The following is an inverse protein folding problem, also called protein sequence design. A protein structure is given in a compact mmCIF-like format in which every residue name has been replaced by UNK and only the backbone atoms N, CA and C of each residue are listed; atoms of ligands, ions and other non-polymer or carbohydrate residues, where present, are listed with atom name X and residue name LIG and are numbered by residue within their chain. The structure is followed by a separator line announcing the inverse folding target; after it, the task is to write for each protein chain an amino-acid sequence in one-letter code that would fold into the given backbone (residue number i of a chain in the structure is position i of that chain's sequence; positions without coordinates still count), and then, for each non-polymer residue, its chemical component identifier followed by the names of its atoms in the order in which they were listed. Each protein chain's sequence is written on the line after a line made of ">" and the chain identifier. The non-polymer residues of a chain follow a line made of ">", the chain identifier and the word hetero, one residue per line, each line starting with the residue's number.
data_IF_189734330640
#
_entry.id   IF_189734330640
#
_cell.length_a   1.000
_cell.length_b   1.000
_cell.length_c   1.000
_cell.angle_alpha   90.00
_cell.angle_beta   90.00
_cell.angle_gamma   90.00
#
_symmetry.space_group_name_H-M   'P 1'
#
loop_
_entity.id
_entity.type
_entity.pdbx_description
1 polymer ?
#
# COMPACT_ATOMS: atom_id res chain seq x y z
N UNK A 1 11.79 -5.38 21.69
CA UNK A 1 10.81 -6.13 21.61
C UNK A 1 10.28 -7.37 20.46
N UNK A 2 9.61 -8.11 20.85
CA UNK A 2 9.31 -9.42 19.90
C UNK A 2 7.89 -9.45 19.17
N UNK A 3 8.07 -8.92 18.60
CA UNK A 3 6.78 -8.33 17.64
C UNK A 3 6.34 -9.64 16.41
N UNK A 4 5.02 -10.08 16.41
CA UNK A 4 4.13 -10.80 15.83
C UNK A 4 3.85 -9.71 14.43
N UNK A 5 3.86 -9.82 13.11
CA UNK A 5 3.28 -8.64 12.10
C UNK A 5 2.61 -10.04 11.21
N UNK A 6 1.13 -10.10 11.02
CA UNK A 6 0.47 -10.59 10.54
C UNK A 6 -0.03 -9.73 8.92
N UNK A 7 -0.24 -9.89 7.61
CA UNK A 7 -0.05 -9.25 7.01
C UNK A 7 -0.35 -10.34 5.65
N UNK A 8 -1.12 -9.29 4.56
CA UNK A 8 -1.43 -10.65 3.38
C UNK A 8 0.21 -10.38 2.37
N UNK A 9 1.00 -11.48 2.04
CA UNK A 9 2.11 -11.70 1.27
C UNK A 9 1.98 -11.20 0.37
N UNK A 10 1.69 -10.37 -0.04
CA UNK A 10 1.30 -9.91 -2.08
C UNK A 10 2.08 -8.83 -2.61
N UNK A 11 2.30 -8.45 -3.79
CA UNK A 11 2.53 -7.29 -4.10
C UNK A 11 2.03 -6.18 -4.36
N UNK A 12 0.60 -5.92 -3.20
CA UNK A 12 0.13 -5.05 -3.05
C UNK A 12 0.51 -4.09 -2.03
N UNK A 13 0.16 -2.83 -2.11
CA UNK A 13 0.71 -2.03 -0.62
C UNK A 13 0.80 -2.11 -0.04
N UNK A 14 -0.07 -2.93 0.78
CA UNK A 14 -0.35 -3.41 2.16
C UNK A 14 0.68 -3.96 2.85
N UNK A 15 1.22 -5.37 1.92
CA UNK A 15 1.73 -6.24 2.09
C UNK A 15 3.44 -5.88 2.28
N UNK A 16 3.47 -5.15 1.05
CA UNK A 16 4.69 -4.36 0.73
C UNK A 16 5.03 -3.20 2.49
N UNK A 17 4.17 -2.51 2.82
CA UNK A 17 4.07 -1.76 3.86
C UNK A 17 4.28 -2.27 5.03
N UNK A 18 3.57 -3.77 5.48
CA UNK A 18 3.87 -4.88 6.22
C UNK A 18 5.19 -5.19 6.28
N UNK A 19 5.85 -5.09 5.00
CA UNK A 19 7.13 -5.89 5.11
C UNK A 19 8.17 -5.42 5.46
N UNK A 20 8.29 -3.73 5.38
CA UNK A 20 9.02 -2.74 5.42
C UNK A 20 9.28 -2.63 6.66
N UNK A 21 8.08 -2.34 7.17
CA UNK A 21 7.92 -1.74 8.62
C UNK A 21 8.55 -2.82 9.52
N UNK A 22 8.04 -4.21 9.73
CA UNK A 22 9.03 -5.60 10.26
C UNK A 22 10.52 -5.11 9.49
N UNK A 23 10.94 -4.88 8.43
CA UNK A 23 12.29 -4.93 8.03
C UNK A 23 13.22 -3.71 8.87
N UNK A 24 12.16 -2.66 8.86
CA UNK A 24 12.86 -1.19 9.58
C UNK A 24 13.18 -1.55 11.10
N UNK A 25 11.93 -2.15 11.88
CA UNK A 25 12.12 -2.50 13.49
C UNK A 25 13.23 -3.21 13.36
N UNK A 26 13.58 -4.68 12.82
CA UNK A 26 14.24 -5.43 12.93
C UNK A 26 15.70 -4.56 12.75
N UNK A 27 16.05 -3.86 11.93
CA UNK A 27 17.29 -3.15 12.06
C UNK A 27 17.49 -1.80 13.46
N UNK A 28 16.53 -1.80 13.54
CA UNK A 28 16.08 -0.86 15.41
C UNK A 28 16.37 -2.08 16.30
N UNK A 29 16.74 -3.21 16.39
CA UNK A 29 17.21 -4.45 16.81
C UNK A 29 15.72 -5.38 17.67
N UNK A 30 14.64 -5.04 17.40
CA UNK A 30 13.60 -5.56 17.48
C UNK A 30 13.64 -6.89 17.36
N UNK A 31 12.71 -8.08 17.60
CA UNK A 31 12.44 -9.33 16.86
C UNK A 31 11.23 -9.43 16.62
N UNK A 32 11.68 -9.67 14.72
CA UNK A 32 10.15 -9.57 14.47
C UNK A 32 9.95 -10.80 13.47
N UNK A 33 8.58 -11.41 13.88
CA UNK A 33 8.00 -12.50 13.61
C UNK A 33 6.73 -12.52 12.11
N UNK A 34 7.08 -12.73 11.03
CA UNK A 34 6.15 -12.69 10.37
C UNK A 34 5.47 -13.75 10.10
N UNK A 35 3.90 -13.32 10.37
CA UNK A 35 2.87 -14.76 10.46
C UNK A 35 1.77 -15.00 9.31
N UNK A 36 2.05 -15.38 7.91
CA UNK A 36 1.94 -15.16 6.30
C UNK A 36 1.45 -16.72 6.41
N UNK A 37 0.43 -16.83 5.08
CA UNK A 37 0.58 -18.32 4.31
C UNK A 37 0.98 -18.15 2.88
N UNK A 38 2.19 -16.85 2.89
CA UNK A 38 3.19 -16.97 2.34
C UNK A 38 4.35 -16.36 2.25
N UNK A 39 5.90 -16.56 2.18
CA UNK A 39 6.56 -15.87 1.89
C UNK A 39 6.00 -14.32 1.86
N UNK A 40 6.45 -13.18 2.78
CA UNK A 40 5.89 -11.96 2.24
C UNK A 40 6.75 -11.24 1.29
N UNK A 41 6.34 -10.83 -0.16
CA UNK A 41 7.38 -10.07 -1.05
C UNK A 41 8.25 -8.82 -0.24
N UNK A 42 9.83 -8.89 -0.87
CA UNK A 42 10.80 -8.12 -0.14
C UNK A 42 11.15 -8.51 0.94
N UNK A 43 10.65 -9.45 1.51
CA UNK A 43 11.57 -10.12 2.37
C UNK A 43 12.46 -10.91 2.05
N UNK A 44 13.96 -10.72 2.21
CA UNK A 44 14.81 -11.28 2.12
C UNK A 44 15.31 -12.40 2.51
N UNK A 45 16.21 -13.78 2.30
CA UNK A 45 16.87 -14.50 3.21
C UNK A 45 17.71 -14.27 4.27
N UNK A 46 18.11 -14.96 5.03
CA UNK A 46 19.15 -14.62 6.66
C UNK A 46 19.65 -13.16 7.05
N UNK A 47 17.93 -12.90 7.05
CA UNK A 47 18.29 -11.19 7.79
C UNK A 47 17.93 -11.67 9.48
N UNK A 48 18.93 -11.20 10.11
CA UNK A 48 19.13 -11.47 11.92
C UNK A 48 17.70 -10.90 11.86
N UNK A 49 17.48 -11.18 13.39
CA UNK A 49 16.06 -10.76 13.83
C UNK A 49 14.54 -10.92 12.87
N UNK A 50 14.62 -11.87 11.95
CA UNK A 50 13.43 -11.70 11.12
C UNK A 50 13.54 -13.64 11.34
N UNK A 51 11.97 -13.87 11.57
CA UNK A 51 11.40 -15.30 11.43
C UNK A 51 10.33 -14.73 10.42
N UNK A 52 10.32 -15.94 10.21
CA UNK A 52 8.80 -16.52 9.20
C UNK A 52 8.26 -17.67 9.46
N UNK A 53 6.76 -17.80 10.16
CA UNK A 53 5.64 -18.51 10.13
C UNK A 53 4.77 -18.79 9.42
N UNK A 54 5.22 -20.13 8.19
CA UNK A 54 3.88 -20.07 7.53
C UNK A 54 2.45 -20.16 8.26
N UNK A 55 1.81 -20.17 7.61
CA UNK A 55 -0.24 -20.59 8.15
C UNK A 55 -0.25 -21.17 6.87
N UNK A 56 -0.51 -23.03 6.92
CA UNK A 56 -0.98 -23.62 6.00
C UNK A 56 -2.14 -24.32 6.44
N UNK A 57 -2.75 -23.76 5.57
CA UNK A 57 -4.09 -24.32 5.18
C UNK A 57 -4.13 -26.24 4.74
N UNK A 58 -4.76 -27.22 5.31
CA UNK A 58 -4.82 -28.17 4.74
C UNK A 58 -5.94 -28.79 4.03
N UNK A 59 -6.17 -29.19 2.52
CA UNK A 59 -6.86 -29.38 2.00
C UNK A 59 -7.69 -30.57 2.82
N UNK A 60 -8.97 -30.24 3.11
CA UNK A 60 -10.05 -31.09 3.89
C UNK A 60 -11.59 -31.52 2.79
N UNK A 61 -11.54 -32.65 2.44
CA UNK A 61 -12.90 -32.42 1.43
C UNK A 61 -14.46 -32.26 1.45
N UNK A 62 -14.38 -31.73 3.05
CA UNK A 62 -15.69 -31.49 3.83
C UNK A 62 -15.74 -29.92 3.93
N UNK A 63 -14.40 -28.88 3.49
CA UNK A 63 -14.52 -27.64 3.80
C UNK A 63 -15.18 -27.38 2.32
N UNK A 64 -16.17 -26.58 1.93
CA UNK A 64 -16.30 -26.14 0.14
C UNK A 64 -15.38 -25.02 0.56
N UNK A 65 -15.01 -24.51 1.87
CA UNK A 65 -14.46 -22.86 1.87
C UNK A 65 -12.89 -23.40 2.41
N UNK A 66 -12.15 -23.35 2.52
CA UNK A 66 -10.43 -23.12 3.03
C UNK A 66 -10.94 -22.30 4.45
N UNK A 67 -10.65 -22.91 5.83
CA UNK A 67 -10.59 -22.20 6.93
C UNK A 67 -9.87 -21.06 7.06
N UNK A 68 -9.22 -20.47 6.48
CA UNK A 68 -7.52 -19.48 6.81
C UNK A 68 -7.95 -18.76 7.73
N UNK A 69 -9.12 -18.04 8.43
CA UNK A 69 -8.99 -17.66 9.83
C UNK A 69 -9.33 -18.30 11.01
N UNK A 70 -9.51 -19.38 11.02
CA UNK A 70 -9.18 -20.30 12.27
C UNK A 70 -7.67 -20.79 11.97
N UNK A 71 -7.15 -21.20 10.87
CA UNK A 71 -5.70 -21.34 11.28
C UNK A 71 -4.90 -20.72 11.50
N UNK A 72 -5.07 -19.37 10.73
CA UNK A 72 -4.00 -18.09 11.35
C UNK A 72 -4.36 -17.89 12.57
N UNK A 73 -5.86 -18.38 13.43
CA UNK A 73 -5.78 -17.80 14.67
C UNK A 73 -5.14 -19.05 15.51
N UNK A 74 -5.03 -20.65 15.22
CA UNK A 74 -4.20 -21.04 15.98
C UNK A 74 -3.08 -21.12 15.84
N UNK A 75 -2.44 -20.63 14.24
CA UNK A 75 -1.05 -19.97 14.11
C UNK A 75 -0.29 -19.22 15.32
N UNK A 76 -1.13 -18.22 15.36
CA UNK A 76 -1.03 -16.66 16.17
C UNK A 76 -0.74 -17.43 18.16
N UNK A 77 -1.48 -18.36 18.05
CA UNK A 77 -1.51 -18.89 19.56
C UNK A 77 -0.67 -19.55 19.71
N UNK A 78 -0.02 -20.35 18.87
CA UNK A 78 1.60 -21.58 18.71
C UNK A 78 2.81 -20.38 18.59
N UNK A 79 2.76 -19.03 17.96
CA UNK A 79 3.74 -18.90 17.41
C UNK A 79 3.51 -17.54 18.57
N UNK A 80 2.57 -16.76 19.28
CA UNK A 80 2.92 -16.08 20.98
C UNK A 80 3.42 -17.29 21.91
N UNK A 81 3.24 -18.29 21.83
CA UNK A 81 3.85 -19.20 23.27
C UNK A 81 4.78 -19.38 22.89
N UNK A 82 5.12 -19.65 21.76
CA UNK A 82 6.69 -20.74 21.89
C UNK A 82 7.91 -19.63 21.60
N UNK A 83 7.43 -18.26 20.67
CA UNK A 83 8.28 -17.05 20.39
C UNK A 83 8.37 -16.09 21.63
N UNK A 84 7.14 -16.12 22.68
CA UNK A 84 6.97 -15.22 23.53
C UNK A 84 7.21 -13.74 23.11
N UNK A 85 5.74 -13.99 22.31
CA UNK A 85 5.79 -12.29 21.46
C UNK A 85 5.21 -11.38 22.25
N UNK A 86 5.84 -9.88 22.22
CA UNK A 86 5.20 -9.18 23.35
C UNK A 86 4.21 -8.22 22.60
N UNK A 87 3.94 -8.90 21.28
CA UNK A 87 2.73 -7.50 20.78
C UNK A 87 2.64 -8.23 19.12
N UNK A 88 1.35 -8.52 19.12
CA UNK A 88 0.84 -8.44 17.44
C UNK A 88 0.62 -7.35 16.61
N UNK A 89 0.86 -6.95 15.59
CA UNK A 89 0.46 -5.95 14.58
C UNK A 89 0.32 -7.10 13.25
N UNK A 90 -1.14 -6.59 13.24
CA UNK A 90 -2.66 -7.28 11.99
C UNK A 90 -2.80 -5.82 11.01
N UNK A 91 -2.49 -6.33 9.91
CA UNK A 91 -2.82 -5.47 8.68
C UNK A 91 -4.35 -5.88 7.99
N UNK A 92 -5.46 -5.32 8.57
CA UNK A 92 -6.67 -5.46 7.74
C UNK A 92 -7.51 -6.18 9.30
N UNK A 93 -8.79 -5.19 9.11
CA UNK A 93 -9.73 -5.76 10.26
C UNK A 93 -10.12 -7.15 10.32
N UNK A 94 -10.62 -7.84 8.77
CA UNK A 94 -10.49 -9.17 8.79
C UNK A 94 -9.79 -9.57 7.60
N UNK A 95 -9.58 -10.43 7.33
CA UNK A 95 -9.54 -11.64 8.42
C UNK A 95 -8.64 -11.52 9.27
N UNK A 96 -7.70 -10.62 9.58
CA UNK A 96 -6.33 -10.89 10.56
C UNK A 96 -6.90 -10.33 11.83
N UNK A 97 -7.30 -8.89 12.08
CA UNK A 97 -7.74 -8.50 13.41
C UNK A 97 -8.85 -9.46 14.04
N UNK A 98 -9.67 -10.13 13.10
CA UNK A 98 -10.85 -10.76 14.16
C UNK A 98 -10.30 -11.98 14.46
N UNK A 99 -9.20 -12.66 13.51
CA UNK A 99 -8.17 -13.70 14.06
C UNK A 99 -7.07 -13.57 15.48
N UNK A 100 -6.93 -12.21 15.17
CA UNK A 100 -6.19 -12.13 16.31
C UNK A 100 -6.69 -12.03 17.72
N UNK A 101 -8.14 -11.12 17.28
CA UNK A 101 -8.42 -11.44 19.00
C UNK A 101 -9.45 -12.91 19.29
N UNK A 102 -9.56 -13.28 18.31
CA UNK A 102 -10.01 -15.08 18.93
C UNK A 102 -8.67 -15.37 19.48
N UNK A 103 -7.45 -15.19 19.14
CA UNK A 103 -5.92 -15.91 19.50
C UNK A 103 -5.88 -15.25 20.74
N UNK A 104 -6.19 -13.73 21.21
CA UNK A 104 -5.91 -13.22 22.36
C UNK A 104 -6.93 -13.89 23.42
N UNK A 105 -8.14 -14.54 23.02
CA UNK A 105 -9.28 -14.68 24.14
C UNK A 105 -8.61 -16.60 24.50
N UNK A 106 -8.22 -17.06 23.73
CA UNK A 106 -7.68 -18.84 23.43
C UNK A 106 -6.63 -18.44 24.86
N UNK A 107 -5.42 -17.91 24.27
CA UNK A 107 -4.29 -17.27 24.89
C UNK A 107 -4.74 -16.88 26.63
N UNK A 108 -5.78 -15.76 26.70
CA UNK A 108 -6.26 -15.26 27.75
C UNK A 108 -6.75 -15.96 29.36
N UNK A 109 -7.50 -16.98 28.09
CA UNK A 109 -7.79 -18.56 28.94
C UNK A 109 -6.64 -19.04 29.45
N UNK A 110 -5.65 -19.13 29.40
CA UNK A 110 -4.32 -20.01 29.35
C UNK A 110 -3.66 -19.23 29.93
N UNK A 111 -4.30 -17.85 30.80
CA UNK A 111 -2.86 -16.88 31.52
C UNK A 111 -2.28 -16.38 30.99
N UNK A 112 -2.33 -16.16 29.48
CA UNK A 112 -1.17 -15.48 28.24
C UNK A 112 -2.06 -14.43 28.32
N UNK A 113 -1.38 -13.26 28.71
CA UNK A 113 -1.92 -11.68 27.78
C UNK A 113 -0.73 -10.71 27.07
N UNK A 114 -1.50 -10.96 25.77
CA UNK A 114 -1.17 -10.50 24.14
C UNK A 114 -1.89 -8.81 23.61
N UNK A 115 -1.78 -8.18 23.31
CA UNK A 115 -2.30 -7.23 23.26
C UNK A 115 -2.12 -7.56 21.39
N UNK A 116 -2.71 -6.56 20.71
CA UNK A 116 -3.12 -6.91 19.26
C UNK A 116 -3.36 -5.17 18.98
N UNK A 117 -2.75 -4.15 17.66
CA UNK A 117 -2.78 -3.47 17.11
C UNK A 117 -3.35 -3.51 15.89
N UNK A 118 -4.07 -3.07 14.90
CA UNK A 118 -4.69 -2.98 13.90
C UNK A 118 -4.50 -1.65 12.77
N UNK A 119 -4.05 -2.32 11.83
CA UNK A 119 -3.92 -1.07 10.62
C UNK A 119 -4.45 -1.34 9.74
N UNK A 120 -5.74 -0.48 9.48
CA UNK A 120 -6.77 -0.71 8.12
C UNK A 120 -5.95 0.15 6.98
N UNK A 121 -6.08 -0.67 5.47
CA UNK A 121 -5.52 -0.66 4.13
C UNK A 121 -6.65 0.21 3.44
N UNK A 122 -8.12 -0.27 3.95
CA UNK A 122 -8.89 0.25 3.02
C UNK A 122 -9.84 -0.58 2.53
N UNK A 123 -8.94 -1.44 1.41
CA UNK A 123 -9.73 -2.78 1.11
C UNK A 123 -11.10 -3.34 2.12
N UNK A 124 -10.45 -3.79 3.35
CA UNK A 124 -11.13 -4.19 4.05
C UNK A 124 -12.41 -2.62 4.63
N UNK A 125 -12.25 -2.03 4.06
CA UNK A 125 -13.20 -0.38 4.58
C UNK A 125 -13.94 -0.09 3.39
N UNK A 126 -13.47 -0.14 2.44
CA UNK A 126 -13.91 0.45 1.05
C UNK A 126 -14.63 0.09 -0.07
N UNK A 127 -14.04 -1.41 0.08
CA UNK A 127 -14.57 -2.68 -0.55
C UNK A 127 -15.21 -3.68 -0.35
N UNK A 128 -14.62 -4.35 0.42
CA UNK A 128 -15.08 -5.56 1.26
C UNK A 128 -15.96 -5.06 2.33
N UNK A 129 -15.78 -3.76 2.91
CA UNK A 129 -16.34 -3.65 3.74
C UNK A 129 -17.86 -3.21 3.45
N UNK A 130 -17.92 -2.75 2.31
CA UNK A 130 -19.60 -1.90 1.89
C UNK A 130 -20.28 -3.45 1.74
N UNK A 131 -20.00 -4.44 1.63
CA UNK A 131 -20.51 -5.51 2.09
C UNK A 131 -21.55 -5.45 3.33
N UNK A 132 -22.96 -5.44 3.91
CA UNK A 132 -23.62 -5.78 5.06
C UNK A 132 -23.09 -6.78 5.55
N UNK A 133 -22.55 -8.24 4.84
CA UNK A 133 -22.63 -9.36 5.85
C UNK A 133 -21.14 -9.20 6.36
N UNK A 134 -20.25 -8.79 6.04
CA UNK A 134 -18.89 -8.03 6.92
C UNK A 134 -18.77 -6.93 7.91
N UNK A 135 -19.92 -6.20 8.23
CA UNK A 135 -20.09 -5.09 8.72
C UNK A 135 -20.01 -5.59 10.52
N UNK A 136 -20.67 -6.36 10.94
CA UNK A 136 -20.44 -6.77 12.22
C UNK A 136 -19.25 -7.09 12.74
N UNK A 137 -18.57 -8.21 11.56
CA UNK A 137 -16.88 -8.50 12.47
C UNK A 137 -16.38 -7.46 12.23
N UNK A 138 -16.41 -6.19 11.25
CA UNK A 138 -15.15 -5.15 10.89
C UNK A 138 -15.41 -4.76 12.21
N UNK A 139 -16.59 -4.25 12.40
CA UNK A 139 -16.80 -3.46 13.30
C UNK A 139 -16.36 -3.40 15.08
N UNK A 140 -16.51 -5.06 14.96
CA UNK A 140 -16.30 -5.93 16.27
C UNK A 140 -14.42 -5.95 16.58
N UNK A 141 -13.97 -5.82 15.12
CA UNK A 141 -12.58 -5.99 15.24
C UNK A 141 -11.68 -5.17 15.70
N UNK A 142 -12.45 -3.97 14.85
CA UNK A 142 -11.71 -2.65 15.37
C UNK A 142 -12.39 -2.14 16.66
N UNK A 143 -13.46 -2.19 17.47
CA UNK A 143 -14.19 -1.78 18.68
C UNK A 143 -13.12 -2.97 20.07
N UNK A 144 -12.50 -3.89 19.23
CA UNK A 144 -11.71 -4.94 20.21
C UNK A 144 -10.25 -4.73 19.97
N UNK A 145 -9.78 -4.20 19.18
CA UNK A 145 -8.33 -4.22 18.82
C UNK A 145 -7.73 -3.16 19.98
N UNK A 146 -6.43 -3.29 20.66
CA UNK A 146 -5.93 -2.23 21.60
C UNK A 146 -5.43 -0.91 21.18
N UNK A 147 -4.97 -0.90 19.83
CA UNK A 147 -5.50 -0.09 19.25
C UNK A 147 -5.34 -0.01 17.88
N UNK A 148 -5.85 1.21 17.06
CA UNK A 148 -6.02 1.04 15.88
C UNK A 148 -5.71 1.79 14.86
N UNK A 149 -5.04 1.93 13.95
CA UNK A 149 -4.56 2.98 13.21
C UNK A 149 -4.88 2.88 11.35
N UNK A 150 -4.72 3.98 10.83
CA UNK A 150 -5.20 3.92 9.85
C UNK A 150 -4.40 4.75 8.53
N UNK A 151 -3.95 4.46 7.19
CA UNK A 151 -3.10 4.66 6.57
C UNK A 151 -3.28 6.45 5.92
N UNK A 152 -4.45 7.33 6.53
CA UNK A 152 -4.64 8.28 6.03
C UNK A 152 -6.34 8.76 6.27
N UNK A 153 -6.04 10.51 6.93
CA UNK A 153 -7.23 10.84 7.55
C UNK A 153 -8.48 10.67 6.75
N UNK A 154 -8.46 10.73 5.37
CA UNK A 154 -9.60 10.36 4.46
C UNK A 154 -9.86 8.51 4.85
N UNK A 155 -9.56 7.65 5.21
CA UNK A 155 -9.53 6.62 5.58
C UNK A 155 -10.16 6.33 7.01
N UNK A 156 -9.51 7.39 7.60
CA UNK A 156 -9.69 7.34 9.17
C UNK A 156 -11.43 7.50 9.19
N UNK A 157 -11.70 8.84 8.25
CA UNK A 157 -12.79 9.36 8.22
C UNK A 157 -14.10 8.72 7.14
N UNK A 158 -13.83 7.47 6.97
CA UNK A 158 -14.22 6.45 5.77
C UNK A 158 -14.94 5.72 7.08
N UNK A 159 -14.11 5.03 7.75
CA UNK A 159 -14.48 4.34 8.55
C UNK A 159 -15.31 4.24 9.81
N UNK A 160 -15.38 5.81 10.40
CA UNK A 160 -16.42 6.33 10.77
C UNK A 160 -17.46 6.34 10.46
N UNK A 161 -17.60 6.91 9.15
CA UNK A 161 -18.81 7.02 8.44
C UNK A 161 -19.52 5.76 7.67
N UNK A 162 -19.00 5.08 7.48
CA UNK A 162 -19.00 3.20 7.01
C UNK A 162 -19.94 2.32 8.23
N UNK A 163 -19.27 2.65 9.94
CA UNK A 163 -19.30 1.62 10.60
C UNK A 163 -19.25 2.59 11.87
N UNK A 164 -20.49 1.71 12.60
CA UNK A 164 -20.03 2.44 14.52
C UNK A 164 -19.36 2.17 15.25
N UNK A 165 -18.35 2.62 14.85
CA UNK A 165 -16.99 2.60 15.65
C UNK A 165 -17.22 3.53 16.55
N UNK A 166 -16.74 3.39 17.77
CA UNK A 166 -16.47 4.52 18.50
C UNK A 166 -14.55 4.59 19.64
N UNK A 167 -13.88 3.58 19.05
CA UNK A 167 -12.88 3.48 19.22
C UNK A 167 -12.26 4.52 18.27
N UNK A 168 -11.07 5.00 19.25
CA UNK A 168 -10.20 5.95 18.64
C UNK A 168 -9.14 5.23 17.21
N UNK A 169 -8.80 5.84 15.97
CA UNK A 169 -8.13 5.24 15.00
C UNK A 169 -7.20 6.61 15.29
N UNK A 170 -5.86 5.92 15.18
CA UNK A 170 -4.43 6.98 15.22
C UNK A 170 -4.16 6.99 13.40
N UNK A 171 -3.83 8.54 13.05
CA UNK A 171 -3.86 8.45 11.91
C UNK A 171 -2.24 7.97 11.86
N UNK A 172 -1.36 7.17 11.21
CA UNK A 172 -0.32 6.98 10.50
C UNK A 172 -0.27 6.52 9.08
N UNK A 173 0.77 7.41 8.59
CA UNK A 173 0.65 7.27 6.89
C UNK A 173 1.64 6.16 6.54
N UNK A 174 0.86 5.54 5.45
CA UNK A 174 2.18 4.67 4.71
C UNK A 174 3.27 5.34 4.21
N UNK A 175 4.59 4.97 4.11
CA UNK A 175 6.10 5.13 4.29
C UNK A 175 6.12 4.20 2.98
N UNK A 176 8.07 5.22 2.72
CA UNK A 176 8.69 4.45 1.63
C UNK A 176 10.08 4.45 2.38
N UNK A 177 11.12 3.74 2.00
CA UNK A 177 12.66 3.59 2.36
C UNK A 177 13.23 4.15 0.96
N UNK A 178 13.19 6.04 1.32
CA UNK A 178 13.71 6.67 0.27
C UNK A 178 15.41 6.22 0.07
N UNK A 179 16.10 5.60 0.39
CA UNK A 179 17.10 4.90 -0.09
C UNK A 179 16.79 3.77 -1.08
N UNK A 180 16.19 3.32 -1.10
CA UNK A 180 15.28 2.64 -2.45
C UNK A 180 15.27 3.39 -3.40
N UNK A 181 14.72 4.52 -3.40
CA UNK A 181 14.32 5.70 -4.67
C UNK A 181 15.74 6.67 -4.67
N UNK A 182 16.93 5.98 -4.44
CA UNK A 182 17.79 6.76 -4.75
C UNK A 182 18.30 6.31 -6.09
N UNK A 183 18.17 5.95 -6.98
CA UNK A 183 18.63 5.79 -8.11
C UNK A 183 18.32 6.75 -9.23
N UNK A 184 19.48 6.97 -10.01
CA UNK A 184 19.31 8.06 -10.65
C UNK A 184 18.77 7.68 -11.80
N UNK A 185 18.19 8.92 -12.51
CA UNK A 185 17.92 8.36 -14.04
C UNK A 185 18.86 7.29 -15.12
N UNK A 186 18.58 6.23 -15.08
CA UNK A 186 19.30 5.01 -16.19
C UNK A 186 19.06 5.86 -17.89
N UNK A 187 20.08 6.21 -17.85
CA UNK A 187 19.73 6.76 -19.67
C UNK A 187 19.75 5.68 -20.89
N UNK A 188 20.35 4.54 -20.19
CA UNK A 188 20.03 3.81 -21.46
C UNK A 188 18.91 2.48 -21.10
N UNK A 189 18.04 2.63 -20.10
CA UNK A 189 16.83 2.54 -20.42
C UNK A 189 15.98 3.13 -20.62
N UNK A 190 16.28 4.72 -20.37
CA UNK A 190 15.16 5.68 -21.11
C UNK A 190 15.38 6.04 -22.54
N UNK A 191 16.58 5.72 -23.13
CA UNK A 191 16.57 5.51 -24.29
C UNK A 191 16.00 4.45 -24.89
N UNK A 192 16.05 3.01 -24.50
CA UNK A 192 15.07 1.91 -24.93
C UNK A 192 13.52 2.36 -25.00
N UNK A 193 12.92 3.14 -23.86
CA UNK A 193 12.00 3.07 -23.66
C UNK A 193 11.22 4.01 -25.00
N UNK A 194 12.43 5.67 -24.87
CA UNK A 194 11.77 6.58 -25.66
C UNK A 194 13.17 7.08 -26.36
N UNK A 195 12.81 6.00 -27.62
CA UNK A 195 14.57 5.98 -28.77
C UNK A 195 14.17 7.50 -29.65
N UNK A 196 13.34 8.10 -29.70
CA UNK A 196 13.39 9.15 -30.60
C UNK A 196 12.97 10.48 -29.61
N UNK A 197 13.31 10.55 -27.85
CA UNK A 197 13.54 11.45 -26.93
C UNK A 197 11.90 11.61 -26.66
N UNK A 198 10.70 10.76 -26.94
CA UNK A 198 9.32 10.64 -26.45
C UNK A 198 9.17 10.96 -24.98
N UNK A 199 8.32 12.07 -24.41
CA UNK A 199 7.93 11.92 -23.32
C UNK A 199 7.74 10.62 -22.31
N UNK A 200 8.00 10.21 -21.68
CA UNK A 200 7.33 9.02 -20.75
C UNK A 200 6.57 9.29 -19.50
N UNK A 201 5.14 8.45 -19.99
CA UNK A 201 4.16 8.70 -18.81
C UNK A 201 4.45 7.02 -18.34
N UNK A 202 4.02 7.32 -17.22
CA UNK A 202 3.69 5.73 -16.28
C UNK A 202 2.86 5.53 -15.31
N UNK A 203 2.34 4.69 -15.24
CA UNK A 203 1.23 3.89 -14.17
C UNK A 203 1.37 2.68 -14.24
N UNK A 204 1.84 2.64 -12.38
CA UNK A 204 1.62 1.64 -11.59
C UNK A 204 0.45 0.74 -11.29
N UNK A 205 -0.82 -0.24 -11.63
CA UNK A 205 -1.41 -0.83 -10.57
C UNK A 205 -1.70 -2.40 -10.48
N UNK A 206 -2.84 -3.20 -9.88
CA UNK A 206 -3.22 -4.03 -10.58
C UNK A 206 -4.14 -4.45 -11.37
N UNK A 207 -4.15 -3.27 -12.03
CA UNK A 207 -5.62 -3.40 -13.05
C UNK A 207 -6.73 -3.36 -13.05
N UNK A 208 -7.24 -3.57 -11.73
CA UNK A 208 -8.80 -3.56 -11.50
C UNK A 208 -9.48 -2.43 -11.78
N UNK A 209 -10.73 -2.53 -11.87
CA UNK A 209 -11.57 -1.26 -12.59
C UNK A 209 -11.67 0.18 -11.48
N UNK A 210 -11.52 0.08 -10.66
CA UNK A 210 -11.38 1.19 -9.22
C UNK A 210 -10.27 2.10 -9.75
N UNK A 211 -9.24 1.37 -10.70
CA UNK A 211 -7.84 1.92 -11.13
C UNK A 211 -8.10 3.06 -12.85
N UNK A 212 -9.10 2.27 -13.21
CA UNK A 212 -9.81 3.35 -14.44
C UNK A 212 -8.24 3.04 -15.41
N UNK A 213 -7.40 2.26 -15.65
CA UNK A 213 -6.32 2.09 -16.66
C UNK A 213 -6.91 2.40 -17.76
N UNK A 214 -8.68 2.53 -18.62
CA UNK A 214 -8.83 3.02 -19.93
C UNK A 214 -9.00 4.56 -19.82
N UNK A 215 -9.07 5.42 -18.21
CA UNK A 215 -8.66 6.73 -18.36
C UNK A 215 -7.24 7.18 -18.73
N UNK A 216 -6.74 6.15 -17.98
CA UNK A 216 -4.98 6.68 -18.22
C UNK A 216 -4.56 6.98 -19.72
N UNK A 217 -5.21 5.28 -20.54
CA UNK A 217 -5.08 5.03 -21.81
C UNK A 217 -5.29 6.79 -22.68
N UNK A 218 -6.54 7.32 -21.96
CA UNK A 218 -7.48 7.86 -22.60
C UNK A 218 -6.59 9.52 -22.90
N UNK A 219 -6.46 9.26 -21.60
CA UNK A 219 -4.88 10.83 -20.99
C UNK A 219 -3.65 10.74 -21.76
N UNK A 220 -3.20 9.39 -21.94
CA UNK A 220 -2.19 9.47 -23.04
C UNK A 220 -2.09 9.39 -24.13
N UNK A 221 -3.85 9.31 -25.21
CA UNK A 221 -4.03 9.47 -26.52
C UNK A 221 -4.14 11.09 -26.73
N UNK A 222 -4.69 11.91 -25.27
CA UNK A 222 -4.35 13.24 -25.72
C UNK A 222 -2.87 13.80 -26.17
N UNK A 223 -2.58 13.74 -24.57
CA UNK A 223 -1.27 13.88 -24.56
C UNK A 223 -0.19 13.84 -25.73
N UNK A 224 -0.76 12.33 -26.21
CA UNK A 224 0.68 12.03 -27.46
C UNK A 224 -0.25 13.05 -28.87
N UNK A 225 -1.37 13.60 -28.75
CA UNK A 225 -1.72 14.14 -30.12
C UNK A 225 -1.35 15.66 -30.53
N UNK A 226 -0.59 16.08 -28.76
CA UNK A 226 0.17 17.62 -28.84
C UNK A 226 1.56 17.44 -28.75
N UNK A 227 2.50 16.32 -28.56
CA UNK A 227 3.78 15.98 -28.62
C UNK A 227 4.31 14.56 -28.36
N UNK A 228 5.21 14.32 -28.80
CA UNK A 228 5.96 12.55 -28.83
C UNK A 228 5.85 12.35 -27.77
N UNK A 229 5.44 11.44 -27.57
CA UNK A 229 4.61 10.44 -25.67
C UNK A 229 4.60 8.88 -25.91
N UNK A 230 5.34 8.48 -25.01
CA UNK A 230 4.98 7.05 -24.78
C UNK A 230 4.66 6.64 -23.27
N UNK A 231 3.47 5.62 -23.41
CA UNK A 231 3.00 5.37 -21.70
C UNK A 231 3.57 3.56 -21.31
N UNK A 232 4.37 3.76 -20.11
CA UNK A 232 4.82 2.50 -19.70
C UNK A 232 3.88 1.71 -18.47
N UNK A 233 2.74 0.96 -18.95
CA UNK A 233 1.91 0.12 -17.84
C UNK A 233 2.91 -1.08 -16.74
N UNK A 234 2.73 -0.80 -15.56
CA UNK A 234 3.29 -1.47 -14.80
C UNK A 234 2.29 -2.09 -14.09
N UNK A 235 1.96 -3.46 -14.14
CA UNK A 235 0.54 -4.35 -13.29
C UNK A 235 0.70 -5.40 -14.11
N UNK A 236 -0.51 -5.29 -13.66
CA UNK A 236 -1.32 -6.89 -14.36
C UNK A 236 -2.93 -7.09 -13.73
N UNK A 237 -3.73 -7.09 -14.36
CA UNK A 237 -5.18 -7.30 -13.87
C UNK A 237 -6.68 -8.07 -14.61
N UNK A 238 -7.60 -7.57 -14.11
CA UNK A 238 -8.60 -7.52 -14.88
C UNK A 238 -8.93 -7.02 -15.93
N UNK A 239 -8.41 -5.41 -16.04
CA UNK A 239 -8.64 -4.53 -17.55
C UNK A 239 -7.75 -4.23 -18.34
N UNK A 240 -6.95 -5.40 -18.22
CA UNK A 240 -5.28 -5.75 -19.35
C UNK A 240 -6.13 -5.72 -20.46
N UNK A 241 -6.81 -6.86 -20.45
CA UNK A 241 -7.67 -6.89 -22.59
C UNK A 241 -8.08 -5.79 -22.74
N UNK A 242 -8.96 -5.37 -21.88
CA UNK A 242 -9.52 -3.63 -22.47
C UNK A 242 -8.79 -2.87 -23.28
N UNK A 243 -7.65 -2.39 -22.43
CA UNK A 243 -6.62 -1.79 -22.13
C UNK A 243 -5.95 -2.17 -23.39
N UNK A 244 -5.07 -3.28 -23.94
CA UNK A 244 -4.73 -4.11 -25.08
C UNK A 244 -6.12 -3.47 -26.39
N UNK A 245 -6.69 -3.60 -25.77
CA UNK A 245 -7.46 -4.13 -27.24
C UNK A 245 -7.84 -2.32 -27.45
N UNK A 246 -8.27 -1.65 -26.38
CA UNK A 246 -8.08 -0.39 -26.98
C UNK A 246 -6.90 0.86 -27.78
N UNK A 247 -5.47 0.07 -27.63
CA UNK A 247 -4.59 0.19 -27.99
C UNK A 247 -4.20 -0.15 -29.63
N UNK A 248 -4.67 -1.34 -29.43
CA UNK A 248 -5.16 -1.52 -31.26
C UNK A 248 -6.16 -0.90 -32.01
N UNK A 249 -7.05 -0.40 -31.62
CA UNK A 249 -8.39 0.16 -32.04
C UNK A 249 -7.70 1.56 -32.27
N UNK A 250 -7.00 2.20 -31.26
CA UNK A 250 -6.05 3.29 -32.03
C UNK A 250 -4.90 3.73 -32.44
N UNK A 251 -4.36 2.26 -32.68
CA UNK A 251 -3.21 2.06 -33.71
C UNK A 251 -1.92 3.02 -32.84
N UNK A 252 -1.86 2.27 -31.28
CA UNK A 252 -1.12 2.87 -30.32
C UNK A 252 -0.28 1.61 -30.02
N UNK A 253 0.03 0.54 -30.51
CA UNK A 253 0.35 -0.37 -29.74
C UNK A 253 2.04 -0.22 -29.32
N UNK A 254 2.43 0.33 -30.55
CA UNK A 254 4.04 0.58 -30.41
C UNK A 254 4.57 1.82 -29.37
N UNK A 255 3.38 2.42 -29.10
CA UNK A 255 4.03 3.73 -27.97
C UNK A 255 2.99 3.28 -26.56
N UNK A 256 2.30 2.21 -26.47
CA UNK A 256 1.99 1.40 -25.28
C UNK A 256 2.78 0.49 -24.66
N UNK A 257 3.58 0.42 -23.61
CA UNK A 257 4.45 -0.71 -23.50
C UNK A 257 3.59 -1.31 -21.98
N UNK A 258 3.40 -2.77 -22.47
CA UNK A 258 2.66 -3.20 -21.08
C UNK A 258 4.04 -4.25 -19.88
N UNK A 259 4.52 -3.84 -19.14
CA UNK A 259 6.18 -4.51 -18.76
C UNK A 259 5.67 -5.25 -18.18
N UNK A 260 4.12 -5.89 -17.60
CA UNK A 260 3.49 -6.77 -16.71
C UNK A 260 4.09 -6.19 -15.10
N UNK A 261 3.68 -7.44 -14.06
CA UNK A 261 4.29 -7.09 -12.61
C UNK A 261 5.61 -7.15 -12.16
N UNK A 262 6.17 -6.17 -11.44
CA UNK A 262 7.72 -6.20 -11.72
C UNK A 262 8.01 -5.94 -10.03
N UNK A 263 9.32 -6.19 -9.38
CA UNK A 263 9.16 -6.24 -7.68
C UNK A 263 10.14 -5.04 -7.47
N UNK A 264 11.09 -4.62 -8.25
CA UNK A 264 11.80 -3.45 -8.36
C UNK A 264 11.57 -2.65 -9.07
N UNK A 265 10.48 -1.94 -9.45
CA UNK A 265 9.88 -0.82 -10.28
C UNK A 265 11.13 0.66 -10.56
N UNK A 266 11.78 0.97 -9.29
CA UNK A 266 12.49 2.15 -9.15
C UNK A 266 13.25 2.26 -10.11
N UNK A 267 14.42 1.38 -10.63
CA UNK A 267 14.73 1.71 -11.99
C UNK A 267 13.51 2.91 -13.47
N UNK A 268 12.61 2.03 -13.51
CA UNK A 268 12.00 2.17 -14.20
C UNK A 268 11.33 3.79 -14.28
N UNK A 269 10.61 3.69 -12.78
CA UNK A 269 9.88 4.74 -12.13
C UNK A 269 11.23 5.98 -12.10
N UNK A 270 12.06 5.97 -12.31
CA UNK A 270 13.52 7.13 -12.00
C UNK A 270 13.37 7.48 -13.40
N UNK A 271 13.03 6.50 -14.69
CA UNK A 271 13.11 7.12 -16.04
C UNK A 271 12.04 7.56 -16.52
N UNK A 272 11.53 7.41 -16.14
CA UNK A 272 9.61 8.31 -16.48
C UNK A 272 9.82 9.57 -16.57
N UNK A 273 8.79 10.82 -16.80
CA UNK A 273 8.61 11.83 -16.88
C UNK A 273 7.26 12.32 -15.97
N UNK A 274 6.16 11.37 -16.32
CA UNK A 274 4.87 11.88 -15.42
C UNK A 274 4.67 10.73 -15.10
N UNK A 275 4.04 10.30 -13.34
CA UNK A 275 3.10 8.62 -13.06
C UNK A 275 1.71 9.54 -12.99
N UNK A 276 1.09 8.64 -14.08
CA UNK A 276 -0.72 8.82 -13.98
C UNK A 276 -1.54 7.88 -13.64
N UNK A 277 -2.34 8.81 -12.20
CA UNK A 277 -3.17 7.52 -11.85
C UNK A 277 -4.46 8.14 -11.49
N UNK A 278 -5.57 7.40 -12.15
CA UNK A 278 -7.49 7.93 -12.16
C UNK A 278 -7.88 7.25 -11.45
N UNK A 279 -6.97 6.83 -10.23
CA UNK A 279 -7.93 6.17 -9.55
C UNK A 279 -9.25 6.52 -8.73
N UNK A 280 -10.67 5.79 -8.74
CA UNK A 280 -12.04 5.92 -8.56
C UNK A 280 -11.88 6.18 -6.83
N UNK A 281 -10.99 5.44 -6.08
CA UNK A 281 -10.91 5.18 -4.83
C UNK A 281 -9.44 4.98 -4.44
N UNK A 282 -8.99 5.52 -3.59
CA UNK A 282 -7.32 5.50 -3.58
C UNK A 282 -7.28 5.43 -1.28
N UNK A 283 -6.81 4.52 -0.62
CA UNK A 283 -6.55 5.02 0.74
C UNK A 283 -6.06 5.74 1.43
N UNK A 284 -4.44 5.76 0.14
CA UNK A 284 -3.42 6.48 0.69
C UNK A 284 -2.70 6.75 -0.64
N UNK A 285 -2.26 6.12 -2.02
CA UNK A 285 -1.80 6.45 -2.95
C UNK A 285 -0.27 5.95 -3.01
N UNK A 286 -0.20 5.21 -2.06
CA UNK A 286 1.53 4.44 -2.18
C UNK A 286 2.23 4.27 -3.42
N UNK A 287 1.66 4.01 -4.61
CA UNK A 287 2.21 4.11 -5.98
C UNK A 287 2.65 5.42 -6.45
N UNK A 288 2.01 6.29 -6.38
CA UNK A 288 1.99 7.71 -6.19
C UNK A 288 3.00 8.30 -5.75
N UNK A 289 3.11 8.51 -4.45
CA UNK A 289 4.67 8.57 -3.19
C UNK A 289 5.86 7.85 -3.85
N UNK A 290 5.68 6.09 -4.39
CA UNK A 290 6.88 5.44 -5.34
C UNK A 290 7.56 6.68 -6.22
N UNK A 291 6.63 6.93 -7.49
CA UNK A 291 7.10 7.65 -8.39
C UNK A 291 7.53 8.78 -7.84
N UNK A 292 6.79 9.78 -7.05
CA UNK A 292 7.45 11.24 -6.77
C UNK A 292 8.95 10.71 -5.69
N UNK A 293 8.99 9.70 -5.01
CA UNK A 293 10.01 9.45 -4.28
C UNK A 293 11.31 9.22 -5.68
N UNK A 294 11.24 8.47 -6.63
CA UNK A 294 12.20 8.44 -7.75
C UNK A 294 11.76 10.02 -8.56
N UNK A 295 11.60 10.90 -8.14
CA UNK A 295 11.25 12.73 -8.95
C UNK A 295 10.33 12.89 -9.38
N UNK A 296 9.25 11.47 -9.72
CA UNK A 296 8.49 11.90 -11.09
C UNK A 296 7.21 12.20 -10.59
N UNK A 297 6.88 14.02 -11.16
CA UNK A 297 5.57 14.47 -10.82
C UNK A 297 4.08 13.38 -11.11
N UNK A 298 3.42 13.83 -10.35
CA UNK A 298 2.01 12.88 -10.47
C UNK A 298 0.58 14.28 -11.43
N UNK A 299 -0.16 13.75 -11.92
CA UNK A 299 -1.29 13.51 -12.29
C UNK A 299 -1.89 12.38 -11.51
N UNK A 300 -2.96 13.35 -11.09
CA UNK A 300 -3.69 12.15 -10.24
C UNK A 300 -5.38 12.79 -10.31
N UNK A 301 -6.07 11.58 -9.76
CA UNK A 301 -7.54 12.29 -9.35
C UNK A 301 -7.28 12.78 -7.62
N UNK A 302 -8.61 13.59 -7.15
CA UNK A 302 -8.50 14.08 -5.81
C UNK A 302 -9.28 13.00 -4.84
N UNK A 303 -9.31 11.65 -5.28
CA UNK A 303 -9.53 10.68 -4.48
C UNK A 303 -9.15 10.31 -3.30
N UNK A 304 -9.76 10.24 -2.33
CA UNK A 304 -9.41 9.43 -0.91
C UNK A 304 -8.20 10.03 -0.06
N UNK A 305 -7.31 9.24 0.15
CA UNK A 305 -6.12 9.76 0.48
C UNK A 305 -4.72 10.30 -0.41
N UNK A 306 -5.28 10.63 -1.71
CA UNK A 306 -4.28 10.93 -2.70
C UNK A 306 -4.10 12.58 -2.54
N UNK A 307 -4.79 12.83 -1.81
CA UNK A 307 -4.95 14.38 -1.34
C UNK A 307 -3.81 14.91 -0.26
N UNK A 308 -3.83 13.70 0.55
CA UNK A 308 -2.63 14.26 1.26
C UNK A 308 -1.38 13.62 1.44
N UNK A 309 -1.25 13.06 -0.03
CA UNK A 309 0.39 12.80 -0.41
C UNK A 309 0.51 13.55 -1.96
N UNK A 310 -0.24 14.24 -2.74
CA UNK A 310 -0.04 14.90 -4.10
C UNK A 310 -0.16 16.23 -3.53
N UNK A 311 0.92 16.94 -3.24
CA UNK A 311 0.96 18.77 -3.24
C UNK A 311 0.87 19.21 -4.23
N UNK A 312 -0.60 20.21 -4.52
CA UNK A 312 -1.07 20.69 -5.94
C UNK A 312 0.03 21.29 -5.98
N UNK A 313 0.03 21.05 -7.56
CA UNK A 313 1.30 22.69 -7.99
C UNK A 313 2.50 22.68 -7.58
N UNK A 314 2.86 21.88 -6.85
CA UNK A 314 4.56 21.30 -6.41
C UNK A 314 4.58 19.81 -6.92
N UNK A 315 4.25 19.25 -6.12
CA UNK A 315 4.39 17.64 -6.52
C UNK A 315 3.45 16.87 -7.59
N UNK A 316 2.41 17.59 -8.29
CA UNK A 316 1.75 17.25 -8.78
C UNK A 316 0.26 18.18 -9.13
N UNK A 317 -0.73 17.83 -10.01
CA UNK A 317 -2.00 18.42 -10.50
C UNK A 317 -3.02 17.45 -10.45
N UNK A 318 -3.81 17.51 -9.25
CA UNK A 318 -4.83 16.71 -9.19
C UNK A 318 -6.30 17.31 -10.32
N UNK A 319 -7.59 16.28 -10.32
CA UNK A 319 -8.65 16.54 -10.74
C UNK A 319 -9.57 15.79 -10.08
N UNK A 320 -10.58 15.80 -10.50
CA UNK A 320 -12.25 15.00 -10.58
C UNK A 320 -11.95 13.63 -11.06
N UNK A 321 -12.65 12.18 -9.94
CA UNK A 321 -12.66 11.21 -10.86
C UNK A 321 -13.25 11.52 -12.16
N UNK A 322 -12.93 10.77 -13.35
CA UNK A 322 -13.20 10.53 -14.25
C UNK A 322 -12.94 12.04 -15.78
N UNK A 323 -12.71 13.09 -15.07
CA UNK A 323 -12.61 14.27 -15.89
C UNK A 323 -10.88 14.23 -16.51
N UNK A 324 -10.74 13.31 -17.39
CA UNK A 324 -9.54 12.52 -18.10
C UNK A 324 -9.25 14.30 -19.46
N UNK A 325 -10.33 15.12 -19.45
CA UNK A 325 -9.87 16.35 -20.25
C UNK A 325 -8.82 16.96 -19.35
N UNK A 326 -9.37 16.85 -18.30
CA UNK A 326 -8.47 18.09 -17.08
C UNK A 326 -7.01 17.42 -17.12
N UNK A 327 -7.33 16.36 -16.58
CA UNK A 327 -6.27 15.37 -16.42
C UNK A 327 -4.95 15.27 -17.63
N UNK A 328 -5.88 15.51 -18.97
CA UNK A 328 -4.85 15.39 -20.09
C UNK A 328 -4.10 16.87 -20.23
N UNK A 329 -4.81 17.78 -19.96
CA UNK A 329 -4.35 19.58 -19.39
C UNK A 329 -3.91 19.49 -18.67
N UNK A 330 -3.63 19.05 -17.44
CA UNK A 330 -2.44 18.52 -16.02
C UNK A 330 -1.18 18.28 -16.67
N UNK A 331 -1.66 16.88 -17.39
CA UNK A 331 -0.28 16.38 -18.15
C UNK A 331 0.55 17.55 -18.77
N UNK A 332 -0.32 17.75 -20.12
CA UNK A 332 0.43 19.28 -20.78
C UNK A 332 1.44 20.05 -19.86
N UNK A 333 0.77 20.95 -18.89
CA UNK A 333 1.03 21.85 -18.01
C UNK A 333 2.42 21.28 -17.60
N UNK A 334 2.43 19.77 -17.37
CA UNK A 334 3.81 19.53 -16.43
C UNK A 334 4.83 19.29 -17.57
N UNK A 335 4.64 18.54 -18.78
CA UNK A 335 5.18 18.25 -19.99
C UNK A 335 5.54 19.42 -20.48
N UNK A 336 4.94 20.42 -20.96
CA UNK A 336 5.44 21.58 -21.86
C UNK A 336 6.77 22.00 -22.01
N UNK A 337 7.39 21.83 -20.96
CA UNK A 337 9.06 22.23 -20.70
C UNK A 337 9.57 21.37 -19.94
N UNK A 338 11.50 21.43 -20.27
CA UNK A 338 12.07 20.48 -19.31
C UNK A 338 12.11 21.68 -18.01
N UNK A 339 12.12 22.79 -18.03
CA UNK A 339 12.09 23.52 -16.73
C UNK A 339 10.78 23.73 -15.84
N UNK A 340 9.84 23.58 -16.64
CA UNK A 340 8.38 23.21 -15.14
C UNK A 340 8.81 22.29 -15.17
N UNK A 341 9.01 20.87 -15.57
CA UNK A 341 9.28 19.61 -15.34
C UNK A 341 10.11 19.46 -14.11
N UNK A 342 11.46 19.93 -14.47
CA UNK A 342 12.35 19.97 -13.34
C UNK A 342 11.70 20.42 -12.10
N UNK A 343 10.99 21.61 -12.31
CA UNK A 343 10.52 22.10 -10.73
C UNK A 343 9.56 21.05 -10.16
N UNK A 344 8.61 20.83 -10.92
CA UNK A 344 7.61 19.47 -10.13
C UNK A 344 8.57 18.38 -10.14
N UNK A 345 9.43 18.00 -10.42
CA UNK A 345 10.62 16.82 -10.62
C UNK A 345 10.58 17.13 -8.74
N UNK A 346 11.76 17.95 -8.67
CA UNK A 346 12.37 18.72 -7.24
C UNK A 346 10.94 18.83 -6.49
N UNK A 347 9.97 19.15 -6.37
CA UNK A 347 8.66 19.21 -5.34
C UNK A 347 8.33 17.91 -5.19
N UNK A 348 8.12 16.78 -6.36
CA UNK A 348 7.59 15.88 -5.55
C UNK A 348 8.72 14.47 -5.07
N UNK A 349 9.91 15.01 -4.92
CA UNK A 349 10.98 14.20 -4.16
C UNK A 349 10.83 14.79 -2.93
N UNK A 350 10.78 16.24 -2.94
CA UNK A 350 10.33 17.09 -1.36
C UNK A 350 9.29 16.44 -0.85
N UNK A 351 8.63 16.04 -1.66
CA UNK A 351 7.56 16.02 -0.81
C UNK A 351 7.34 14.53 -0.91
N UNK A 352 7.74 13.70 -1.11
CA UNK A 352 8.08 12.51 -0.70
C UNK A 352 9.12 12.22 0.48
N UNK A 353 9.93 12.95 0.81
CA UNK A 353 10.97 12.77 2.11
C UNK A 353 10.01 12.93 3.01
N UNK A 354 8.83 13.24 3.31
CA UNK A 354 7.75 13.71 4.25
C UNK A 354 7.66 12.25 5.14
N UNK A 355 7.23 11.20 4.09
CA UNK A 355 6.91 10.27 4.59
C UNK A 355 8.28 9.30 4.41
N UNK A 356 9.19 9.44 4.40
CA UNK A 356 10.19 8.65 4.79
C UNK A 356 9.97 7.69 5.90
N UNK A 357 10.80 6.57 6.07
CA UNK A 357 10.70 5.49 7.19
C UNK A 357 10.73 6.06 8.38
N UNK A 358 12.15 6.92 8.45
CA UNK A 358 12.75 7.30 9.47
C UNK A 358 12.03 8.35 10.12
N UNK A 359 10.73 8.90 9.70
CA UNK A 359 9.63 9.88 10.08
C UNK A 359 8.87 9.03 10.70
N UNK A 360 8.37 7.59 10.07
CA UNK A 360 7.16 6.99 10.59
C UNK A 360 7.50 5.69 12.20
N UNK A 361 8.59 5.32 11.38
CA UNK A 361 8.75 4.00 12.62
C UNK A 361 8.70 4.71 14.06
N UNK A 362 9.43 6.05 14.33
CA UNK A 362 9.18 6.32 15.75
C UNK A 362 7.66 6.35 16.88
N UNK A 363 6.79 6.52 15.08
CA UNK A 363 5.35 6.46 15.91
C UNK A 363 5.05 5.68 15.91
N UNK A 364 5.54 4.37 15.04
CA UNK A 364 4.64 2.58 15.63
C UNK A 364 5.72 2.43 16.67
N UNK A 365 6.61 2.65 17.10
CA UNK A 365 7.14 2.23 18.31
C UNK A 365 6.88 2.35 19.33
N UNK A 366 6.58 4.13 19.18
CA UNK A 366 5.34 4.58 20.95
C UNK A 366 4.43 4.32 21.19
N UNK A 367 3.44 4.13 19.56
CA UNK A 367 2.27 2.97 19.99
C UNK A 367 2.33 1.86 20.46
N UNK A 368 3.50 0.80 19.85
CA UNK A 368 3.83 -0.44 20.27
C UNK A 368 4.05 -0.41 21.95
N UNK A 369 4.94 0.69 22.53
CA UNK A 369 5.13 0.69 23.83
C UNK A 369 4.00 1.25 24.99
N UNK A 370 3.27 1.89 24.40
CA UNK A 370 1.91 3.11 25.18
C UNK A 370 1.34 1.59 25.17
N UNK A 371 0.70 0.51 24.43
CA UNK A 371 -0.11 -0.41 24.20
C UNK A 371 0.80 -1.35 25.09
N UNK A 372 2.02 -1.92 25.18
CA UNK A 372 2.15 -3.00 26.10
C UNK A 372 2.33 -2.77 27.44
N UNK A 373 2.49 -1.51 27.85
CA UNK A 373 2.99 -1.14 28.89
C UNK A 373 1.30 -0.49 29.72
N UNK A 374 0.32 -0.36 28.67
CA UNK A 374 -1.02 -0.54 29.12
C UNK A 374 -1.44 -2.10 29.44
N UNK A 375 -0.83 -2.95 28.59
CA UNK A 375 -1.46 -4.34 29.32
C UNK A 375 -0.78 -4.93 30.28
N UNK A 376 -0.01 -4.52 30.18
CA UNK A 376 1.07 -4.77 31.83
C UNK A 376 0.52 -4.43 32.93
N UNK A 377 0.41 -2.72 33.02
CA UNK A 377 -0.06 -1.58 34.20
C UNK A 377 -1.58 -2.84 34.62
N UNK A 378 -2.17 -3.21 33.39
CA UNK A 378 -3.78 -4.20 33.56
C UNK A 378 -3.30 -5.12 34.69
N UNK A 379 -2.72 -5.88 34.30
CA UNK A 379 -2.34 -7.15 34.43
C UNK A 379 -1.67 -6.95 36.21
N UNK A 380 -1.36 -6.23 36.71
CA UNK A 380 -0.72 -6.18 38.39
C UNK A 380 -1.80 -5.72 39.02
N UNK A 381 -3.37 -5.68 38.72
CA UNK A 381 -4.24 -4.97 39.43
C UNK A 381 -5.21 -6.39 39.33
N UNK A 382 -5.28 -7.65 39.03
CA UNK A 382 -5.92 -8.84 39.00
C UNK A 382 -5.23 -10.13 39.50
#
# INVERSE_FOLDING_TARGET
>A
MRIGIVCYPTFGGSGVVATELGLALAEEGHIVHFITYDRPVRLGSGMANIFYHEVRVSDYPLFDYQPYELVLTSKLVDVVQHERLDLLHVHYAIPHASAAWLAQQILKAQGIRIPFITTLHGTDITLVGRDPSFEPVITFAIEHSDAVTAVSESLRKETYEHFPVKRDIQVIPNFIRMDRYAAKMDQELQKRFAPKGERLLVHVSNFRPVKRVLDILTVFLGVRKEMPARLLLIGDGPDRHAAEAMCRANGTCDDVLFLGKMTDPEAVLASCDLFVLASETESFGLAALEAMACGVPVVSTNAGGLSEVVEEGVSGLMNDVGDTARMTANALAILKDDMTLAKYRKGARSAAEQFDITRVLPIYEALYQEVVDQVKANGVHQ
#
